data_IF_351950588656
#
_entry.id   IF_351950588656
#
_cell.length_a   1.000
_cell.length_b   1.000
_cell.length_c   1.000
_cell.angle_alpha   90.00
_cell.angle_beta   90.00
_cell.angle_gamma   90.00
#
_symmetry.space_group_name_H-M   'P 1'
#
loop_
_entity.id
_entity.type
_entity.pdbx_description
1 polymer ?
#
# COMPACT_ATOMS: atom_id res chain seq x y z
N UNK A 1 16.70 -12.22 9.16
CA UNK A 1 16.15 -12.21 7.96
C UNK A 1 15.86 -10.44 7.43
N UNK A 2 15.99 -10.51 6.04
CA UNK A 2 15.69 -8.89 5.64
C UNK A 2 14.45 -9.12 5.66
N UNK A 3 13.69 -7.92 6.39
CA UNK A 3 12.41 -7.39 6.13
C UNK A 3 12.11 -6.34 5.45
N UNK A 4 12.76 -6.54 3.86
CA UNK A 4 12.51 -4.98 3.05
C UNK A 4 12.00 -6.09 1.78
N UNK A 5 10.84 -5.96 1.52
CA UNK A 5 10.20 -5.99 -0.12
C UNK A 5 9.59 -5.06 -0.58
N UNK A 6 10.75 -3.96 -0.69
CA UNK A 6 10.25 -2.90 -1.67
C UNK A 6 10.27 -3.32 -3.24
N UNK A 7 10.56 -4.43 -3.30
CA UNK A 7 9.97 -4.71 -4.71
C UNK A 7 8.69 -5.67 -4.78
N UNK A 8 7.97 -5.79 -3.91
CA UNK A 8 6.32 -6.13 -3.86
C UNK A 8 5.42 -5.13 -3.94
N UNK A 9 4.66 -5.18 -5.18
CA UNK A 9 3.31 -3.87 -5.07
C UNK A 9 2.04 -5.48 -3.86
N UNK A 10 1.52 -4.50 -3.65
CA UNK A 10 0.60 -4.36 -3.01
C UNK A 10 -0.59 -3.19 -3.24
N UNK A 11 -1.82 -3.85 -4.25
CA UNK A 11 -2.89 -2.61 -4.85
C UNK A 11 -3.42 -2.31 -2.92
N UNK A 12 -3.95 -1.02 -3.32
CA UNK A 12 -5.06 -0.47 -2.34
C UNK A 12 -5.62 0.93 -2.99
N UNK A 13 -6.59 1.33 -2.08
CA UNK A 13 -7.79 2.09 -2.75
C UNK A 13 -6.95 3.39 -2.01
N UNK A 14 -6.68 4.53 -2.80
CA UNK A 14 -6.11 5.61 -1.91
C UNK A 14 -7.85 6.43 -1.91
N UNK A 15 -8.67 5.96 -1.93
CA UNK A 15 -10.26 6.80 -1.17
C UNK A 15 -10.14 6.09 0.59
N UNK A 16 -9.75 4.67 0.36
CA UNK A 16 -9.74 4.57 1.99
C UNK A 16 -9.10 4.58 3.05
N UNK A 17 -8.80 6.28 2.89
CA UNK A 17 -8.47 6.93 3.69
C UNK A 17 -8.54 7.13 4.99
N UNK A 18 -7.87 6.65 6.34
CA UNK A 18 -8.51 6.41 7.77
C UNK A 18 -7.01 7.27 8.77
N UNK A 19 -7.65 7.79 9.21
CA UNK A 19 -6.30 8.57 10.10
C UNK A 19 -5.25 8.92 9.21
N UNK A 20 -4.26 8.82 9.50
CA UNK A 20 -3.34 8.81 8.84
C UNK A 20 -2.59 7.88 7.73
N UNK A 21 -3.35 7.12 7.32
CA UNK A 21 -2.75 6.32 6.33
C UNK A 21 -4.13 5.21 5.64
N UNK A 22 -4.40 4.13 4.73
CA UNK A 22 -5.30 3.51 3.69
C UNK A 22 -5.51 2.41 4.46
N UNK A 23 -6.61 2.05 4.50
CA UNK A 23 -7.21 0.54 4.93
C UNK A 23 -6.76 -0.27 3.76
N UNK A 24 -6.03 -1.53 4.73
CA UNK A 24 -5.77 -2.47 3.48
C UNK A 24 -6.10 -4.00 3.41
N UNK A 25 -7.73 -3.70 4.34
CA UNK A 25 -8.64 -4.47 4.64
C UNK A 25 -9.30 -4.39 3.10
N UNK A 26 -9.35 -3.59 1.98
CA UNK A 26 -10.28 -3.93 0.74
C UNK A 26 -9.52 -5.45 -0.11
N UNK A 27 -10.64 -5.82 -1.27
CA UNK A 27 -10.11 -6.75 -1.45
C UNK A 27 -8.67 -7.34 -2.24
N UNK A 28 -8.60 -6.33 -2.90
CA UNK A 28 -7.19 -6.31 -3.31
C UNK A 28 -5.68 -6.61 -2.71
N UNK A 29 -5.65 -5.89 -1.97
CA UNK A 29 -4.89 -6.18 -0.68
C UNK A 29 -4.75 -7.30 -0.17
N UNK A 30 -5.66 -7.83 0.36
CA UNK A 30 -6.28 -8.81 1.38
C UNK A 30 -5.39 -10.11 -0.06
N UNK A 31 -5.78 -9.99 -1.11
CA UNK A 31 -6.02 -11.29 -2.11
C UNK A 31 -4.39 -11.06 -2.36
N UNK A 32 -3.60 -10.22 -2.71
CA UNK A 32 -1.90 -10.06 -2.62
C UNK A 32 -1.09 -10.67 -1.52
N UNK A 33 -1.85 -10.00 -0.45
CA UNK A 33 -1.25 -10.50 0.51
C UNK A 33 -0.99 -11.86 0.82
N UNK A 34 -2.50 -12.72 0.59
CA UNK A 34 -2.49 -14.19 0.84
C UNK A 34 -1.94 -15.00 -0.39
N UNK A 35 -1.29 -14.32 -1.63
CA UNK A 35 -0.77 -14.66 -2.58
C UNK A 35 1.18 -14.69 -2.57
N UNK A 36 1.26 -13.94 -1.65
CA UNK A 36 2.48 -13.67 -0.93
C UNK A 36 2.38 -14.94 0.39
N UNK A 37 1.39 -15.37 0.61
CA UNK A 37 1.44 -16.30 2.01
C UNK A 37 1.46 -15.74 3.56
N UNK A 38 0.67 -14.45 3.53
CA UNK A 38 0.82 -13.89 4.74
C UNK A 38 -0.60 -13.61 5.19
N UNK A 39 -0.78 -13.83 6.07
CA UNK A 39 -2.26 -13.01 6.51
C UNK A 39 -2.09 -11.29 6.98
N UNK A 40 -2.41 -10.67 7.23
CA UNK A 40 -3.02 -9.39 7.46
C UNK A 40 -1.96 -8.72 8.75
N UNK A 41 -2.43 -9.92 10.08
CA UNK A 41 -1.67 -10.02 11.07
C UNK A 41 0.05 -10.46 11.04
N UNK A 42 0.03 -11.38 10.33
CA UNK A 42 1.85 -11.55 9.88
C UNK A 42 2.27 -10.19 8.79
N UNK A 43 1.79 -9.39 8.27
CA UNK A 43 2.43 -8.36 7.38
C UNK A 43 2.26 -6.84 8.32
N UNK A 44 1.92 -6.98 9.35
CA UNK A 44 2.22 -5.93 10.35
C UNK A 44 3.77 -5.71 10.68
N UNK A 45 3.95 -4.47 10.40
CA UNK A 45 5.63 -4.07 10.48
C UNK A 45 6.28 -4.52 9.14
N UNK A 46 6.03 -5.51 8.29
CA UNK A 46 6.36 -5.18 6.77
C UNK A 46 6.24 -4.07 5.99
N UNK A 47 7.04 -3.53 5.19
CA UNK A 47 7.25 -3.26 3.93
C UNK A 47 7.20 -2.86 2.78
N UNK A 48 6.05 -2.42 2.06
CA UNK A 48 5.67 -2.68 0.81
C UNK A 48 5.66 -1.30 -0.05
N UNK A 49 5.79 -1.25 -2.03
CA UNK A 49 5.12 -0.44 -2.23
C UNK A 49 3.61 -0.95 -2.73
N UNK A 50 2.44 0.05 -2.46
CA UNK A 50 1.47 0.33 -2.71
C UNK A 50 0.96 0.81 -3.79
N UNK A 51 0.32 -0.16 -4.65
CA UNK A 51 -0.33 0.67 -5.88
C UNK A 51 -1.87 1.13 -5.83
N UNK A 52 -1.95 2.30 -5.59
CA UNK A 52 -3.35 2.91 -5.73
C UNK A 52 -4.13 2.81 -7.03
N UNK A 53 -3.51 2.09 -8.01
CA UNK A 53 -4.18 2.06 -9.72
C UNK A 53 -3.45 3.39 -10.52
N UNK A 54 -3.99 2.97 -11.67
CA UNK A 54 -3.96 4.15 -12.76
C UNK A 54 -4.26 5.52 -12.47
N UNK A 55 -3.69 6.74 -12.98
CA UNK A 55 -3.92 7.89 -13.26
C UNK A 55 -3.32 8.67 -14.15
N UNK A 56 -3.29 9.90 -14.60
CA UNK A 56 -2.25 10.79 -15.38
C UNK A 56 -1.25 11.57 -14.34
N UNK A 57 -0.17 11.44 -14.76
CA UNK A 57 1.47 12.62 -14.17
C UNK A 57 0.39 13.63 -14.20
N UNK A 58 1.49 14.91 -13.77
CA UNK A 58 1.61 16.33 -13.75
C UNK A 58 1.37 16.82 -15.39
N UNK A 59 1.90 15.72 -16.37
CA UNK A 59 2.00 16.03 -17.73
C UNK A 59 0.56 15.32 -18.61
N UNK A 60 -0.17 14.88 -17.68
CA UNK A 60 -1.20 14.17 -18.63
C UNK A 60 -1.43 13.08 -18.83
N UNK A 61 0.30 12.07 -18.48
CA UNK A 61 0.56 10.83 -19.18
C UNK A 61 -0.15 9.98 -17.94
N UNK A 62 -0.39 8.86 -18.81
CA UNK A 62 -0.80 7.52 -17.72
C UNK A 62 0.78 7.17 -16.84
N UNK A 63 0.22 6.88 -15.70
CA UNK A 63 1.10 6.53 -14.77
C UNK A 63 0.41 5.88 -13.26
N UNK A 64 1.03 5.07 -12.52
CA UNK A 64 0.53 4.78 -11.62
C UNK A 64 0.77 5.37 -10.41
N UNK A 65 -0.24 5.77 -9.99
CA UNK A 65 -0.08 6.52 -8.18
C UNK A 65 0.16 5.24 -7.35
N UNK A 66 1.81 5.74 -6.29
CA UNK A 66 2.27 4.42 -5.80
C UNK A 66 2.41 5.32 -4.39
N UNK A 67 2.79 5.07 -3.37
CA UNK A 67 3.64 4.85 -2.45
C UNK A 67 4.24 4.17 -1.68
N UNK A 68 5.41 4.11 -0.92
CA UNK A 68 6.26 3.08 0.42
C UNK A 68 5.24 3.31 1.31
N UNK A 69 5.40 2.14 1.74
CA UNK A 69 4.89 2.03 3.50
C UNK A 69 4.84 0.98 4.21
N UNK A 70 4.45 0.74 5.31
CA UNK A 70 4.30 0.05 6.21
C UNK A 70 2.68 -0.52 6.76
N UNK A 71 2.48 -2.02 6.73
CA UNK A 71 1.29 -2.15 7.82
C UNK A 71 1.21 -2.34 8.80
N UNK A 72 0.18 -0.93 9.37
CA UNK A 72 0.14 -1.41 10.99
C UNK A 72 -0.93 -1.95 11.72
N UNK A 73 -1.40 -2.09 12.40
CA UNK A 73 -2.71 -2.44 13.22
C UNK A 73 -2.95 -1.42 14.06
N UNK A 74 -3.89 -0.55 13.80
CA UNK A 74 -5.09 0.32 14.33
C UNK A 74 -5.60 -0.02 15.34
N UNK A 75 -5.65 0.15 16.52
CA UNK A 75 -7.13 0.12 17.33
C UNK A 75 -8.04 0.32 16.92
N UNK A 76 -8.51 1.36 16.38
CA UNK A 76 -9.69 2.04 15.59
C UNK A 76 -10.26 1.95 14.39
N UNK A 77 -8.96 1.55 13.69
CA UNK A 77 -9.53 1.25 11.87
C UNK A 77 -9.03 0.29 11.24
N UNK A 78 -8.40 -0.40 12.16
CA UNK A 78 -7.84 -2.16 11.69
C UNK A 78 -6.51 -2.42 11.17
N UNK A 79 -6.42 -2.53 9.70
CA UNK A 79 -4.91 -2.46 9.16
C UNK A 79 -4.86 -2.03 8.40
N UNK A 80 -3.93 -0.64 8.76
CA UNK A 80 -3.67 0.39 7.67
C UNK A 80 -1.90 0.61 7.07
N UNK A 81 -2.23 0.81 5.73
CA UNK A 81 -0.69 1.15 4.99
C UNK A 81 -0.62 2.78 5.61
N UNK A 82 0.58 2.63 6.12
CA UNK A 82 1.24 3.83 6.37
C UNK A 82 2.60 4.90 5.11
N UNK A 83 2.29 5.61 4.92
CA UNK A 83 3.41 5.73 3.69
C UNK A 83 4.78 6.21 4.61
N UNK A 84 5.66 6.44 3.96
CA UNK A 84 6.90 6.96 4.27
C UNK A 84 7.38 8.29 4.41
N UNK A 85 8.06 8.97 4.71
CA UNK A 85 8.24 10.34 4.75
C UNK A 85 8.61 10.96 2.53
N UNK A 86 8.66 10.28 2.21
CA UNK A 86 8.59 10.37 0.34
C UNK A 86 6.86 10.30 0.39
N UNK A 87 5.97 10.08 0.66
CA UNK A 87 4.34 10.33 0.66
C UNK A 87 4.22 9.62 -0.89
N UNK A 88 3.26 10.14 -1.76
CA UNK A 88 2.81 9.79 -3.35
C UNK A 88 3.03 10.13 -4.21
N UNK A 89 3.68 9.26 -4.89
CA UNK A 89 4.68 9.28 -6.19
C UNK A 89 3.96 9.12 -7.56
N UNK A 90 4.60 9.51 -8.41
CA UNK A 90 3.33 8.76 -9.51
C UNK A 90 4.49 8.20 -10.72
N UNK A 91 4.33 6.64 -11.00
CA UNK A 91 5.30 5.50 -11.80
C UNK A 91 4.57 6.02 -13.19
N UNK A 92 5.35 6.37 -14.16
CA UNK A 92 5.35 5.90 -15.79
C UNK A 92 5.00 4.52 -15.98
N UNK A 93 3.70 4.16 -16.44
CA UNK A 93 2.90 2.43 -17.16
C UNK A 93 4.03 2.52 -18.14
#
# INVERSE_FOLDING_TARGET
>A
MSTHREDVEICIDLNAGRGEGYSVEIRGAVEDLRNLGLTLDQAVGMRFTFNGGADSNEAGEPADIMFKGEIVKDERWGYLAIPYEVGIFWRAT
#
